data_IF_008358588781
#
_entry.id   IF_008358588781
#
_cell.length_a   1.000
_cell.length_b   1.000
_cell.length_c   1.000
_cell.angle_alpha   90.00
_cell.angle_beta   90.00
_cell.angle_gamma   90.00
#
_symmetry.space_group_name_H-M   'P 1'
#
loop_
_entity.id
_entity.type
_entity.pdbx_description
1 polymer ?
#
# COMPACT_ATOMS: atom_id res chain seq x y z
N UNK A 1 -20.56 -14.77 -18.89
CA UNK A 1 -21.24 -13.59 -18.42
C UNK A 1 -20.23 -13.44 -16.37
N UNK A 2 -20.22 -12.53 -16.78
CA UNK A 2 -19.44 -12.14 -15.10
C UNK A 2 -20.33 -12.79 -13.89
N UNK A 3 -21.95 -12.43 -14.25
CA UNK A 3 -22.55 -12.71 -13.22
C UNK A 3 -22.32 -14.14 -12.89
N UNK A 4 -22.72 -15.23 -13.82
CA UNK A 4 -22.52 -16.48 -14.10
C UNK A 4 -21.41 -17.17 -13.09
N UNK A 5 -20.05 -16.36 -13.54
CA UNK A 5 -18.71 -16.48 -13.13
C UNK A 5 -18.71 -16.34 -11.27
N UNK A 6 -19.51 -15.47 -10.87
CA UNK A 6 -19.35 -14.99 -9.34
C UNK A 6 -20.60 -15.72 -8.80
N UNK A 7 -21.53 -16.72 -9.21
CA UNK A 7 -22.65 -17.30 -8.46
C UNK A 7 -21.96 -18.60 -7.78
N UNK A 8 -21.01 -18.78 -8.76
CA UNK A 8 -20.32 -20.46 -8.47
C UNK A 8 -19.05 -20.06 -7.26
N UNK A 9 -18.73 -19.02 -6.84
CA UNK A 9 -17.59 -18.63 -6.37
C UNK A 9 -17.86 -18.96 -4.78
N UNK A 10 -17.20 -19.83 -4.26
CA UNK A 10 -16.47 -20.02 -2.73
C UNK A 10 -17.26 -19.16 -1.96
N UNK A 11 -17.86 -19.31 -0.85
CA UNK A 11 -17.91 -18.32 0.31
C UNK A 11 -17.26 -18.59 1.43
N UNK A 12 -16.88 -20.31 1.59
CA UNK A 12 -16.17 -20.72 2.25
C UNK A 12 -14.60 -21.10 1.76
N UNK A 13 -13.59 -21.10 2.83
CA UNK A 13 -12.27 -21.10 2.18
C UNK A 13 -12.43 -22.31 1.97
N UNK A 14 -11.90 -23.33 1.37
CA UNK A 14 -11.17 -24.54 0.98
C UNK A 14 -10.47 -25.32 2.56
N UNK A 15 -11.14 -26.39 2.59
CA UNK A 15 -10.31 -27.13 4.01
C UNK A 15 -8.75 -27.68 3.66
N UNK A 16 -8.12 -28.20 2.15
CA UNK A 16 -7.28 -28.41 1.57
C UNK A 16 -6.32 -27.04 1.46
N UNK A 17 -6.99 -26.15 0.73
CA UNK A 17 -6.31 -24.89 1.09
C UNK A 17 -5.41 -24.49 2.16
N UNK A 18 -6.23 -24.55 3.34
CA UNK A 18 -6.20 -24.33 4.70
C UNK A 18 -4.58 -25.08 5.24
N UNK A 19 -4.35 -26.62 4.70
CA UNK A 19 -3.44 -27.35 4.81
C UNK A 19 -2.15 -27.08 4.36
N UNK A 20 -1.92 -26.18 3.07
CA UNK A 20 -0.76 -26.05 2.05
C UNK A 20 -0.61 -24.87 2.81
N UNK A 21 -0.97 -23.91 3.24
CA UNK A 21 -1.07 -22.49 3.57
C UNK A 21 -0.30 -22.44 5.13
N UNK A 22 0.26 -21.24 5.52
CA UNK A 22 0.59 -21.33 6.84
C UNK A 22 -0.56 -20.59 7.66
N UNK A 23 -1.24 -21.26 8.72
CA UNK A 23 -2.66 -20.78 9.42
C UNK A 23 -1.92 -19.73 10.73
N UNK A 24 -2.46 -18.89 10.34
CA UNK A 24 -1.91 -18.01 11.48
C UNK A 24 -3.49 -17.10 11.86
N UNK A 25 -4.72 -18.00 12.02
CA UNK A 25 -5.99 -17.56 12.66
C UNK A 25 -6.48 -17.28 13.93
N UNK A 26 -4.97 -17.79 14.57
CA UNK A 26 -4.94 -17.69 16.28
C UNK A 26 -3.91 -16.47 16.64
N UNK A 27 -3.46 -15.89 15.53
CA UNK A 27 -2.36 -14.58 15.94
C UNK A 27 -3.28 -13.69 16.34
N UNK A 28 -3.02 -12.49 16.86
CA UNK A 28 -3.55 -11.33 16.85
C UNK A 28 -3.47 -10.28 15.14
N UNK A 29 -4.29 -10.32 14.45
CA UNK A 29 -4.27 -9.42 13.26
C UNK A 29 -5.33 -8.18 13.26
N UNK A 30 -5.50 -7.58 12.81
CA UNK A 30 -5.92 -6.30 12.38
C UNK A 30 -6.28 -5.85 11.35
N UNK A 31 -7.23 -4.76 10.60
CA UNK A 31 -7.09 -3.58 9.51
C UNK A 31 -7.44 -2.91 9.95
N UNK A 32 -6.88 -1.54 9.34
CA UNK A 32 -7.27 0.16 9.83
C UNK A 32 -7.55 0.76 8.74
N UNK A 33 -8.77 0.97 8.75
CA UNK A 33 -9.52 1.51 7.29
C UNK A 33 -10.36 2.94 7.30
N UNK A 34 -10.50 3.53 6.70
CA UNK A 34 -11.23 4.47 6.03
C UNK A 34 -12.73 4.15 6.75
N UNK A 35 -13.54 4.92 7.34
CA UNK A 35 -14.94 4.72 8.32
C UNK A 35 -15.67 4.01 6.93
N UNK A 36 -15.65 4.23 5.64
CA UNK A 36 -16.93 4.28 4.87
C UNK A 36 -16.16 2.76 3.96
N UNK A 37 -15.29 2.23 4.24
CA UNK A 37 -14.51 1.33 3.13
C UNK A 37 -15.19 0.02 3.81
N UNK A 38 -15.54 -0.46 2.66
CA UNK A 38 -15.53 -2.40 2.72
C UNK A 38 -15.10 -3.33 2.04
N UNK A 39 -14.20 -2.85 1.21
CA UNK A 39 -13.27 -3.60 0.95
C UNK A 39 -11.86 -3.49 1.36
N UNK A 40 -11.51 -4.33 2.49
CA UNK A 40 -9.94 -4.25 2.83
C UNK A 40 -9.21 -5.05 2.46
N UNK A 41 -8.11 -4.84 1.74
CA UNK A 41 -7.26 -5.10 0.91
C UNK A 41 -5.97 -5.79 2.33
N UNK A 42 -5.82 -5.05 3.21
CA UNK A 42 -4.75 -5.62 3.85
C UNK A 42 -5.05 -5.73 5.25
N UNK A 43 -4.10 -6.32 5.95
CA UNK A 43 -4.13 -6.35 7.58
C UNK A 43 -2.84 -6.80 7.97
N UNK A 44 -2.39 -6.31 9.39
CA UNK A 44 -1.17 -6.52 10.21
C UNK A 44 -1.13 -7.29 11.51
N UNK A 45 -0.30 -7.77 11.12
CA UNK A 45 0.23 -8.00 12.59
C UNK A 45 1.47 -7.89 13.35
N UNK A 46 2.03 -7.81 14.56
CA UNK A 46 3.35 -7.24 15.15
C UNK A 46 3.45 -7.77 16.58
N UNK A 47 4.49 -8.25 16.86
CA UNK A 47 4.91 -9.28 17.90
C UNK A 47 6.60 -8.76 18.34
N UNK A 48 6.71 -8.85 19.36
CA UNK A 48 8.50 -8.68 19.60
C UNK A 48 9.12 -10.36 19.77
N UNK A 49 10.31 -11.07 19.22
CA UNK A 49 10.89 -11.81 19.37
C UNK A 49 11.52 -11.70 20.77
N UNK A 50 12.14 -12.74 21.31
CA UNK A 50 12.87 -12.91 22.59
C UNK A 50 14.16 -12.13 22.60
N UNK A 51 14.89 -11.51 21.71
CA UNK A 51 16.05 -10.28 21.34
C UNK A 51 15.16 -8.95 21.66
N UNK A 52 13.64 -8.77 21.49
CA UNK A 52 13.40 -7.71 21.03
C UNK A 52 13.33 -7.11 19.81
N UNK A 53 13.62 -7.81 18.90
CA UNK A 53 13.57 -7.89 17.30
C UNK A 53 11.57 -7.42 16.94
N UNK A 54 11.27 -6.77 15.81
CA UNK A 54 10.04 -6.44 15.65
C UNK A 54 9.59 -8.00 14.89
N UNK A 55 8.57 -8.64 14.99
CA UNK A 55 8.28 -9.70 14.14
C UNK A 55 6.74 -8.57 13.29
N UNK A 56 6.75 -8.39 12.29
CA UNK A 56 6.03 -7.51 11.61
C UNK A 56 5.71 -8.68 10.18
N UNK A 57 4.03 -8.68 10.58
CA UNK A 57 3.35 -9.57 9.27
C UNK A 57 2.32 -8.02 8.59
N UNK A 58 2.62 -8.26 6.90
CA UNK A 58 1.55 -7.65 6.46
C UNK A 58 0.59 -8.87 5.71
N UNK A 59 -0.02 -9.05 5.82
CA UNK A 59 -1.36 -9.41 5.17
C UNK A 59 -2.07 -8.88 3.75
N UNK A 60 -2.31 -9.59 3.10
CA UNK A 60 -2.45 -9.12 1.56
C UNK A 60 -4.03 -10.27 1.09
N UNK A 61 -5.21 -9.24 0.49
CA UNK A 61 -6.17 -10.84 -0.13
C UNK A 61 -5.71 -10.89 -0.76
N UNK A 62 -5.72 -12.65 -0.77
CA UNK A 62 -5.63 -13.44 -2.27
C UNK A 62 -6.52 -13.23 -3.35
N UNK A 63 -6.49 -12.44 -4.07
CA UNK A 63 -7.68 -12.14 -4.85
C UNK A 63 -7.14 -12.99 -6.11
N UNK A 64 -5.89 -13.56 -6.64
CA UNK A 64 -5.73 -13.96 -7.86
C UNK A 64 -6.24 -15.51 -7.17
N UNK A 65 -6.08 -16.16 -6.62
CA UNK A 65 -6.56 -17.06 -5.81
C UNK A 65 -8.17 -17.07 -6.70
N UNK A 66 -8.79 -16.66 -6.24
CA UNK A 66 -10.39 -16.37 -6.88
C UNK A 66 -10.91 -15.79 -7.97
N UNK A 67 -9.90 -15.18 -8.59
CA UNK A 67 -10.20 -14.40 -10.12
C UNK A 67 -8.71 -14.88 -11.13
N UNK A 68 -9.60 -16.34 -11.51
CA UNK A 68 -8.69 -16.94 -12.30
C UNK A 68 -8.05 -16.01 -13.63
N UNK A 69 -6.77 -16.19 -14.53
CA UNK A 69 -6.36 -15.33 -15.35
C UNK A 69 -7.04 -15.57 -16.59
N UNK A 70 -7.26 -14.69 -17.30
CA UNK A 70 -8.04 -14.68 -18.49
C UNK A 70 -9.80 -15.18 -18.78
N UNK A 71 -10.18 -15.25 -17.22
CA UNK A 71 -11.36 -15.38 -16.96
C UNK A 71 -12.32 -14.19 -17.28
N UNK A 72 -14.24 -14.04 -17.64
CA UNK A 72 -14.73 -13.10 -17.49
C UNK A 72 -14.89 -12.13 -16.68
N UNK A 73 -14.46 -12.34 -15.54
CA UNK A 73 -13.98 -11.31 -14.40
C UNK A 73 -12.53 -10.88 -14.27
N UNK A 74 -11.46 -11.37 -14.82
CA UNK A 74 -10.22 -10.76 -15.19
C UNK A 74 -10.15 -9.55 -16.04
N UNK A 75 -10.98 -10.10 -17.39
CA UNK A 75 -10.91 -9.22 -18.77
C UNK A 75 -11.55 -7.78 -18.51
N UNK A 76 -12.86 -8.02 -17.50
CA UNK A 76 -13.54 -6.97 -16.72
C UNK A 76 -12.46 -5.78 -16.11
N UNK A 77 -11.89 -6.51 -15.20
CA UNK A 77 -10.50 -6.25 -13.99
C UNK A 77 -9.38 -5.32 -14.92
N UNK A 78 -8.93 -6.10 -15.99
CA UNK A 78 -8.29 -5.53 -17.10
C UNK A 78 -8.69 -4.36 -17.34
N UNK A 79 -9.80 -4.26 -17.77
CA UNK A 79 -10.52 -2.96 -18.69
C UNK A 79 -10.51 -2.26 -17.80
N UNK A 80 -11.38 -2.15 -16.83
CA UNK A 80 -11.30 -1.12 -15.68
C UNK A 80 -9.92 -0.48 -15.16
N UNK A 81 -9.21 -1.74 -14.91
CA UNK A 81 -7.48 -0.89 -14.28
C UNK A 81 -7.83 -0.56 -13.01
N UNK A 82 -8.13 0.08 -12.56
CA UNK A 82 -8.36 0.60 -11.30
C UNK A 82 -9.97 0.61 -10.60
N UNK A 83 -10.13 0.33 -9.12
CA UNK A 83 -10.94 0.94 -8.74
C UNK A 83 -11.56 2.68 -8.56
N UNK A 84 -12.67 3.42 -9.13
CA UNK A 84 -13.09 4.79 -9.29
C UNK A 84 -13.93 5.49 -8.24
N UNK A 85 -13.06 5.88 -7.00
CA UNK A 85 -13.31 6.31 -5.56
C UNK A 85 -14.57 7.89 -6.18
N UNK A 86 -15.57 7.81 -6.11
CA UNK A 86 -16.31 9.57 -6.22
C UNK A 86 -16.72 9.30 -5.07
N UNK A 87 -17.47 10.89 -4.83
CA UNK A 87 -18.25 11.30 -3.52
C UNK A 87 -19.04 11.10 -3.53
N UNK A 88 -19.71 9.86 -2.24
CA UNK A 88 -21.38 9.12 -2.18
C UNK A 88 -21.31 7.74 -3.07
N UNK A 89 -20.26 7.27 -3.71
CA UNK A 89 -20.37 5.86 -4.75
C UNK A 89 -18.66 5.52 -5.19
N UNK A 90 -18.56 4.16 -5.38
CA UNK A 90 -17.61 4.01 -5.77
C UNK A 90 -18.00 2.75 -7.14
N UNK A 91 -16.99 2.86 -8.30
CA UNK A 91 -16.69 1.94 -9.29
C UNK A 91 -16.12 0.70 -8.88
N UNK A 92 -16.52 -0.64 -8.13
CA UNK A 92 -15.02 -1.26 -8.68
C UNK A 92 -14.89 -2.03 -9.23
N UNK A 93 -13.41 -2.06 -9.25
CA UNK A 93 -12.69 -3.27 -10.51
C UNK A 93 -12.83 -4.33 -10.49
N UNK A 94 -13.52 -5.00 -9.28
CA UNK A 94 -14.10 -6.60 -9.16
C UNK A 94 -15.35 -6.27 -8.70
N UNK A 95 -16.18 -6.99 -9.22
CA UNK A 95 -17.91 -7.60 -8.40
C UNK A 95 -17.96 -7.31 -6.92
N UNK A 96 -18.73 -6.70 -6.33
CA UNK A 96 -18.67 -6.84 -4.99
C UNK A 96 -18.95 -7.60 -4.25
N UNK A 97 -19.04 -8.93 -4.97
CA UNK A 97 -19.04 -10.40 -4.44
C UNK A 97 -17.92 -11.00 -3.99
N UNK A 98 -16.71 -10.46 -4.34
CA UNK A 98 -15.36 -10.20 -4.61
C UNK A 98 -14.91 -9.04 -3.60
N UNK A 99 -14.92 -8.32 -3.76
CA UNK A 99 -14.31 -6.79 -3.51
C UNK A 99 -14.78 -6.88 -1.85
N UNK A 100 -15.87 -6.65 -1.40
CA UNK A 100 -16.52 -6.69 -0.54
C UNK A 100 -17.50 -7.91 0.36
N UNK A 101 -17.01 -9.18 -0.47
CA UNK A 101 -16.93 -11.04 0.11
C UNK A 101 -15.72 -11.35 0.59
N UNK A 102 -15.54 -12.40 -0.10
CA UNK A 102 -14.89 -13.48 -0.06
C UNK A 102 -13.25 -12.77 -0.12
N UNK A 103 -12.79 -11.62 -0.66
CA UNK A 103 -11.28 -11.53 -0.47
C UNK A 103 -11.51 -10.21 0.50
N UNK A 104 -12.63 -9.64 0.88
CA UNK A 104 -12.22 -8.53 1.66
C UNK A 104 -11.51 -9.41 3.05
N UNK A 105 -10.98 -8.54 3.93
CA UNK A 105 -10.43 -9.56 5.32
C UNK A 105 -11.54 -8.79 6.25
N UNK A 106 -12.56 -9.26 6.42
CA UNK A 106 -13.59 -8.97 7.50
C UNK A 106 -12.97 -9.50 8.66
N UNK A 107 -13.48 -8.91 9.80
CA UNK A 107 -13.13 -9.44 10.81
C UNK A 107 -14.26 -10.69 11.61
N UNK A 108 -13.34 -11.35 12.50
CA UNK A 108 -14.58 -12.77 12.88
C UNK A 108 -13.97 -13.80 11.81
N UNK A 109 -13.73 -13.32 10.25
CA UNK A 109 -13.78 -14.40 9.29
C UNK A 109 -12.50 -14.61 9.19
N UNK A 110 -12.65 -16.68 8.57
CA UNK A 110 -11.10 -16.76 8.14
C UNK A 110 -11.05 -16.17 6.38
N UNK A 111 -9.90 -16.08 6.30
CA UNK A 111 -9.67 -15.23 4.59
C UNK A 111 -8.38 -15.96 4.30
N UNK A 112 -7.74 -16.04 2.63
CA UNK A 112 -6.44 -15.95 2.12
C UNK A 112 -6.14 -15.21 1.77
N UNK A 113 -4.61 -15.19 2.23
CA UNK A 113 -3.44 -14.04 2.14
C UNK A 113 -2.52 -14.47 1.57
N UNK A 114 -1.87 -13.00 1.01
CA UNK A 114 -0.49 -13.53 0.15
C UNK A 114 -0.15 -12.63 1.52
N UNK A 115 0.97 -12.96 2.69
CA UNK A 115 1.92 -12.60 3.34
C UNK A 115 3.25 -11.91 3.37
N UNK A 116 3.35 -11.00 3.88
CA UNK A 116 5.01 -10.44 3.78
C UNK A 116 5.22 -10.22 5.33
N UNK A 117 6.37 -10.93 5.51
CA UNK A 117 6.69 -11.23 6.91
C UNK A 117 8.47 -10.47 6.85
N UNK A 118 8.44 -9.66 7.96
CA UNK A 118 9.54 -9.12 8.23
C UNK A 118 10.00 -9.59 9.68
N UNK A 119 11.44 -9.02 9.85
CA UNK A 119 12.21 -9.44 11.12
C UNK A 119 12.86 -7.69 11.38
N UNK A 120 12.61 -6.99 11.61
CA UNK A 120 14.03 -5.49 11.86
C UNK A 120 14.38 -5.72 13.51
N UNK A 121 15.42 -5.28 13.63
CA UNK A 121 15.94 -4.92 14.68
C UNK A 121 15.68 -4.28 16.09
N UNK A 122 15.93 -4.09 17.01
CA UNK A 122 14.95 -3.15 17.94
C UNK A 122 15.04 -1.13 17.48
N UNK A 123 15.84 -1.17 16.74
CA UNK A 123 16.67 0.66 16.16
C UNK A 123 15.25 -0.12 14.82
N UNK A 124 15.33 -0.72 13.77
CA UNK A 124 14.31 -0.84 13.07
C UNK A 124 14.76 -1.01 11.59
N UNK A 125 16.14 -1.47 11.92
CA UNK A 125 16.77 -2.05 10.41
C UNK A 125 16.12 -3.24 10.02
N UNK A 126 15.90 -3.57 8.69
CA UNK A 126 15.63 -4.56 8.10
C UNK A 126 16.71 -5.79 8.44
N UNK A 127 16.58 -6.95 9.08
CA UNK A 127 17.36 -7.89 9.06
C UNK A 127 16.97 -8.70 7.96
N UNK A 128 15.69 -9.40 8.08
CA UNK A 128 15.11 -10.49 6.90
C UNK A 128 13.19 -10.39 6.75
N UNK A 129 13.32 -10.73 5.34
CA UNK A 129 12.04 -10.66 4.83
C UNK A 129 11.62 -11.54 4.10
N UNK A 130 10.44 -12.32 4.06
CA UNK A 130 9.86 -13.51 3.50
C UNK A 130 8.37 -13.38 2.80
N UNK A 131 8.10 -13.83 1.64
CA UNK A 131 6.48 -14.05 0.85
C UNK A 131 5.96 -15.11 1.27
N UNK A 132 5.23 -15.67 2.35
CA UNK A 132 4.34 -16.73 2.41
C UNK A 132 2.64 -16.47 1.68
N UNK A 133 2.30 -18.02 1.32
CA UNK A 133 0.91 -18.09 1.27
C UNK A 133 0.38 -18.04 2.67
N UNK A 134 -0.65 -17.55 3.36
CA UNK A 134 -1.38 -17.40 5.12
C UNK A 134 -2.60 -17.75 4.93
N UNK A 135 -2.96 -18.37 5.98
CA UNK A 135 -4.83 -18.17 6.10
C UNK A 135 -4.81 -17.56 7.30
N UNK A 136 -5.91 -16.45 7.61
CA UNK A 136 -5.99 -15.07 8.70
C UNK A 136 -7.34 -15.30 9.13
N UNK A 137 -7.46 -14.87 10.60
CA UNK A 137 -8.43 -14.44 10.78
C UNK A 137 -8.58 -12.95 11.35
N UNK A 138 -8.83 -12.01 11.04
CA UNK A 138 -9.25 -10.91 11.66
C UNK A 138 -9.64 -10.68 12.97
N UNK A 139 -9.19 -9.85 13.93
CA UNK A 139 -9.35 -10.43 15.11
C UNK A 139 -9.96 -9.23 15.52
N UNK A 140 -10.17 -7.80 14.91
CA UNK A 140 -10.14 -6.55 15.21
C UNK A 140 -10.05 -5.61 13.46
N UNK A 141 -11.44 -5.19 13.12
CA UNK A 141 -11.43 -4.36 12.21
C UNK A 141 -11.64 -2.61 13.35
N UNK A 142 -10.25 -1.80 12.72
CA UNK A 142 -10.44 -0.38 13.09
C UNK A 142 -10.33 1.01 12.47
N UNK A 143 -11.27 1.85 12.56
CA UNK A 143 -10.77 2.94 11.53
C UNK A 143 -9.70 3.40 11.69
N UNK A 144 -9.10 4.74 11.13
CA UNK A 144 -8.06 5.28 11.80
C UNK A 144 -8.39 6.28 12.61
N UNK A 145 -9.80 6.99 12.94
CA UNK A 145 -10.45 7.75 13.66
C UNK A 145 -10.34 6.70 15.13
N UNK A 146 -10.82 5.19 15.46
CA UNK A 146 -10.40 4.42 16.87
C UNK A 146 -9.08 4.39 16.36
N UNK A 147 -8.34 4.07 16.29
CA UNK A 147 -6.83 3.37 16.05
C UNK A 147 -6.37 4.52 16.94
N UNK A 148 -6.11 6.22 16.35
CA UNK A 148 -5.91 7.41 16.76
C UNK A 148 -6.72 7.62 18.14
N UNK A 149 -7.56 7.46 18.33
CA UNK A 149 -8.31 7.43 19.97
C UNK A 149 -7.79 6.24 20.62
N UNK A 150 -7.56 5.23 20.44
CA UNK A 150 -6.64 4.35 21.43
C UNK A 150 -5.27 4.64 21.53
N UNK A 151 -4.67 4.79 20.79
CA UNK A 151 -3.48 5.41 21.06
C UNK A 151 -3.01 7.02 21.68
N UNK A 152 -4.09 8.01 21.65
CA UNK A 152 -4.12 8.86 22.21
C UNK A 152 -4.85 9.35 23.78
N UNK A 153 -5.63 8.44 24.17
CA UNK A 153 -6.30 7.93 25.24
C UNK A 153 -5.98 7.04 26.64
N UNK A 154 -5.38 5.44 25.45
CA UNK A 154 -5.18 4.90 26.18
C UNK A 154 -3.32 5.30 27.02
N UNK A 155 -3.79 4.45 28.75
CA UNK A 155 -2.15 4.77 29.20
C UNK A 155 -1.16 3.16 29.05
N UNK A 156 -0.50 3.46 29.68
CA UNK A 156 0.59 2.26 29.74
C UNK A 156 -0.07 1.39 30.57
N UNK A 157 -1.14 1.09 31.49
CA UNK A 157 -1.54 0.22 32.21
C UNK A 157 -3.11 -0.63 30.97
N UNK A 158 -2.96 -0.47 30.41
CA UNK A 158 -4.31 -0.79 29.13
C UNK A 158 -3.35 -2.39 28.85
N UNK A 159 -4.10 -3.28 29.12
CA UNK A 159 -3.58 -4.24 29.20
C UNK A 159 -4.68 -5.20 27.74
N UNK A 160 -5.00 -4.31 27.22
CA UNK A 160 -5.67 -4.48 25.87
C UNK A 160 -4.56 -5.09 24.70
N UNK A 161 -4.91 -6.26 24.09
CA UNK A 161 -3.61 -6.77 23.53
C UNK A 161 -4.02 -5.92 22.31
N UNK A 162 -4.67 -5.24 21.59
CA UNK A 162 -5.00 -4.72 20.27
C UNK A 162 -4.36 -3.22 20.82
N UNK A 163 -4.44 -2.84 21.81
CA UNK A 163 -3.63 -1.41 22.07
C UNK A 163 -1.92 -1.63 22.31
N UNK A 164 -1.86 -2.78 22.85
CA UNK A 164 -0.46 -2.96 22.73
C UNK A 164 0.05 -3.33 21.56
N UNK A 165 -0.50 -3.92 20.47
CA UNK A 165 -0.31 -3.72 19.26
C UNK A 165 0.22 -2.66 18.07
N UNK A 166 -0.97 -1.67 18.41
CA UNK A 166 -0.57 -0.45 18.10
C UNK A 166 0.27 0.18 18.53
N UNK A 167 0.85 0.69 19.88
CA UNK A 167 1.60 0.79 20.27
C UNK A 167 3.19 0.46 19.55
N UNK A 168 3.17 -0.40 19.90
CA UNK A 168 4.34 -1.06 18.73
C UNK A 168 4.43 -0.81 17.62
N UNK A 169 3.14 -0.82 16.67
CA UNK A 169 2.87 -0.36 15.47
C UNK A 169 3.36 1.03 15.11
N UNK A 170 2.71 1.52 16.23
CA UNK A 170 3.51 3.31 16.17
C UNK A 170 4.62 3.72 16.46
N UNK A 171 5.45 3.03 16.94
CA UNK A 171 7.05 2.94 17.54
C UNK A 171 7.92 2.50 16.72
N UNK A 172 7.51 1.23 15.75
CA UNK A 172 8.08 0.64 14.67
C UNK A 172 7.97 1.61 13.07
N UNK A 173 6.67 2.08 12.74
CA UNK A 173 6.38 2.82 11.92
C UNK A 173 6.73 4.49 11.63
N UNK A 174 7.40 4.91 13.16
CA UNK A 174 8.07 6.25 13.04
C UNK A 174 9.54 5.77 12.90
N UNK A 175 10.12 4.47 13.22
CA UNK A 175 11.11 4.50 13.11
C UNK A 175 11.73 4.03 11.24
N UNK A 176 10.97 3.27 10.59
CA UNK A 176 10.67 3.48 9.59
C UNK A 176 10.45 4.45 8.89
N UNK A 177 9.93 5.53 9.12
CA UNK A 177 9.42 6.53 8.20
C UNK A 177 10.58 7.47 8.53
N UNK A 178 11.31 7.54 9.76
CA UNK A 178 12.63 8.47 10.10
C UNK A 178 13.40 8.00 9.08
N UNK A 179 13.88 6.90 8.89
CA UNK A 179 14.62 6.38 7.98
C UNK A 179 14.41 6.47 6.65
N UNK A 180 13.40 6.20 6.02
CA UNK A 180 12.85 6.65 4.72
C UNK A 180 13.12 8.42 4.23
N UNK A 181 12.96 9.24 5.24
CA UNK A 181 13.15 10.53 5.32
C UNK A 181 15.03 10.80 5.31
N UNK A 182 15.57 9.87 5.83
CA UNK A 182 16.88 9.82 6.05
C UNK A 182 17.77 9.43 4.96
N UNK A 183 17.15 8.32 4.15
CA UNK A 183 17.31 7.85 2.88
C UNK A 183 16.57 8.95 1.50
N UNK A 184 16.04 10.16 1.97
CA UNK A 184 15.82 10.96 0.68
C UNK A 184 14.59 11.08 0.29
N UNK A 185 13.59 9.93 0.88
CA UNK A 185 12.22 10.42 0.79
C UNK A 185 11.64 11.83 0.71
N UNK A 186 11.13 12.94 -0.13
CA UNK A 186 10.15 13.86 -0.10
C UNK A 186 8.22 13.59 0.70
N UNK A 187 8.11 13.88 1.22
CA UNK A 187 6.83 14.41 1.96
C UNK A 187 6.34 15.69 1.46
N UNK A 188 5.07 15.68 0.92
CA UNK A 188 4.53 16.91 0.26
C UNK A 188 3.12 16.81 1.32
N UNK A 189 3.04 18.19 1.94
CA UNK A 189 2.12 18.08 2.89
C UNK A 189 0.66 19.03 2.10
N UNK A 190 0.13 18.21 1.10
CA UNK A 190 -0.72 18.93 0.64
C UNK A 190 -2.14 18.11 1.50
N UNK A 191 -3.14 19.35 1.72
CA UNK A 191 -4.68 18.95 2.52
C UNK A 191 -5.28 18.16 1.65
N UNK A 192 -5.41 16.86 1.74
CA UNK A 192 -6.70 16.10 1.57
C UNK A 192 -8.57 16.06 1.55
N UNK A 193 -9.09 16.91 0.83
CA UNK A 193 -10.51 16.77 1.44
C UNK A 193 -11.66 15.74 0.96
N UNK A 194 -12.41 15.33 2.23
CA UNK A 194 -13.06 14.49 2.29
C UNK A 194 -14.61 15.35 2.11
N UNK A 195 -15.52 14.43 0.81
CA UNK A 195 -16.72 15.11 0.47
C UNK A 195 -17.49 14.19 0.97
N UNK A 196 -18.52 14.39 1.94
CA UNK A 196 -19.63 13.65 2.18
C UNK A 196 -21.01 14.14 2.01
N UNK A 197 -21.56 12.98 0.87
CA UNK A 197 -22.90 13.34 -0.21
C UNK A 197 -24.01 12.64 1.06
N UNK A 198 -24.93 13.34 1.13
CA UNK A 198 -26.13 13.18 1.73
C UNK A 198 -27.01 12.45 0.73
N UNK A 199 -28.34 11.39 1.42
CA UNK A 199 -29.41 10.96 0.53
C UNK A 199 -30.05 11.23 -0.57
N UNK A 200 -29.96 13.07 -0.99
CA UNK A 200 -30.67 13.41 -1.87
C UNK A 200 -29.20 13.92 -2.85
N UNK A 201 -28.41 13.13 -2.63
CA UNK A 201 -26.99 13.63 -3.23
C UNK A 201 -26.61 15.01 -3.74
N UNK A 202 -26.89 15.88 -2.46
CA UNK A 202 -25.86 16.59 -2.26
C UNK A 202 -24.80 16.90 -1.46
N UNK A 203 -23.95 18.02 -1.26
CA UNK A 203 -22.72 18.24 -0.49
C UNK A 203 -23.45 18.74 0.70
N UNK A 204 -23.07 17.37 1.71
CA UNK A 204 -23.23 17.48 3.12
C UNK A 204 -22.04 18.26 4.03
N UNK A 205 -21.03 17.50 4.12
CA UNK A 205 -19.82 18.41 4.60
C UNK A 205 -18.72 18.17 3.72
N UNK A 206 -17.57 18.87 3.61
CA UNK A 206 -16.30 19.14 3.79
C UNK A 206 -15.40 19.29 4.50
N UNK A 207 -14.38 18.44 4.55
CA UNK A 207 -13.41 17.89 6.00
C UNK A 207 -12.07 17.82 5.14
N UNK A 208 -11.31 18.60 5.94
CA UNK A 208 -10.54 18.31 5.89
C UNK A 208 -9.38 16.84 6.28
N UNK A 209 -8.77 15.94 5.73
CA UNK A 209 -8.49 14.95 6.10
C UNK A 209 -6.99 14.77 6.84
N UNK A 210 -7.23 14.81 8.21
CA UNK A 210 -6.30 14.98 9.14
C UNK A 210 -5.27 13.25 8.61
N UNK A 211 -3.73 13.02 8.35
CA UNK A 211 -2.66 12.53 8.53
C UNK A 211 -2.61 12.45 9.37
N UNK A 212 -3.02 11.54 10.41
CA UNK A 212 -2.59 10.85 12.02
C UNK A 212 -1.47 9.98 11.64
N UNK A 213 -0.98 9.40 12.86
CA UNK A 213 -0.35 8.39 13.73
C UNK A 213 -0.77 7.01 12.86
N UNK A 214 -1.91 6.60 12.60
CA UNK A 214 -2.87 5.70 12.26
C UNK A 214 -2.51 5.27 10.96
N UNK A 215 -2.66 6.61 9.81
CA UNK A 215 -2.20 6.49 8.71
C UNK A 215 -0.57 6.50 8.52
N UNK A 216 0.00 6.90 9.48
CA UNK A 216 1.59 6.70 9.27
C UNK A 216 2.10 5.15 9.37
N UNK A 217 1.56 4.42 10.66
CA UNK A 217 1.37 2.90 10.57
C UNK A 217 1.29 2.36 9.47
N UNK A 218 0.14 2.43 8.67
CA UNK A 218 -0.47 1.81 7.88
C UNK A 218 0.54 1.91 6.44
N UNK A 219 0.86 3.36 6.12
CA UNK A 219 1.60 4.00 5.33
C UNK A 219 2.85 2.94 5.27
N UNK A 220 3.71 3.37 6.16
CA UNK A 220 4.97 2.51 6.59
C UNK A 220 5.33 1.39 5.85
N UNK A 221 4.08 0.78 6.36
CA UNK A 221 3.97 -0.98 6.40
C UNK A 221 3.97 -1.36 5.02
N UNK A 222 3.27 -0.70 4.64
CA UNK A 222 2.57 -0.94 2.79
C UNK A 222 3.51 -0.95 2.33
N UNK A 223 3.87 0.32 2.36
CA UNK A 223 5.73 0.77 1.54
C UNK A 223 6.42 -0.01 2.06
N UNK A 224 7.17 -0.49 2.63
CA UNK A 224 7.78 -1.70 3.20
C UNK A 224 7.61 -3.38 2.43
N UNK A 225 6.25 -3.81 2.56
CA UNK A 225 5.26 -4.84 2.20
C UNK A 225 6.28 -4.74 0.06
N UNK A 226 5.24 -3.55 -0.38
CA UNK A 226 5.39 -3.25 -1.65
C UNK A 226 6.83 -2.91 -2.33
N UNK A 227 7.92 -2.77 -1.31
CA UNK A 227 9.40 -2.51 -1.63
C UNK A 227 10.28 -4.11 -1.20
N UNK A 228 9.36 -4.66 -0.47
CA UNK A 228 10.03 -6.19 -0.17
C UNK A 228 9.87 -7.28 -1.48
N UNK A 229 8.44 -6.75 -1.85
CA UNK A 229 8.28 -7.91 -2.99
C UNK A 229 8.52 -7.35 -4.47
N UNK A 230 9.30 -6.20 -4.49
CA UNK A 230 9.76 -5.48 -5.45
C UNK A 230 11.23 -5.98 -5.66
N UNK A 231 11.49 -6.10 -4.46
CA UNK A 231 13.30 -6.34 -4.64
C UNK A 231 13.39 -7.92 -4.60
N UNK A 232 12.45 -8.75 -4.07
CA UNK A 232 12.18 -9.98 -4.36
C UNK A 232 12.39 -10.61 -5.59
N UNK A 233 11.09 -9.93 -6.68
CA UNK A 233 10.73 -10.34 -8.02
C UNK A 233 12.29 -9.49 -8.61
N UNK A 234 12.77 -8.90 -8.38
CA UNK A 234 14.31 -8.11 -8.60
C UNK A 234 15.03 -9.47 -8.79
N UNK A 235 15.42 -9.78 -7.81
CA UNK A 235 16.45 -10.39 -6.91
C UNK A 235 16.16 -12.20 -7.98
N UNK A 236 15.21 -12.34 -7.98
CA UNK A 236 14.60 -13.44 -8.46
C UNK A 236 14.85 -13.67 -10.13
N UNK A 237 15.23 -12.37 -10.94
CA UNK A 237 15.11 -12.12 -12.18
C UNK A 237 13.35 -12.40 -12.70
N UNK A 238 12.46 -12.00 -12.33
CA UNK A 238 10.74 -12.46 -12.63
C UNK A 238 10.29 -11.18 -13.23
N UNK A 239 9.55 -11.37 -14.41
CA UNK A 239 9.26 -10.21 -14.57
C UNK A 239 7.98 -9.64 -13.92
N UNK A 240 8.05 -7.79 -13.86
CA UNK A 240 7.71 -7.65 -12.76
C UNK A 240 6.64 -6.18 -13.93
N UNK A 241 5.81 -5.23 -12.92
CA UNK A 241 5.09 -4.32 -13.26
C UNK A 241 5.47 -3.36 -12.14
N UNK A 242 6.48 -2.39 -12.34
CA UNK A 242 6.84 -1.79 -11.36
C UNK A 242 6.20 -0.63 -11.23
N UNK A 243 6.14 0.26 -10.21
CA UNK A 243 5.72 1.43 -10.13
C UNK A 243 6.70 2.34 -9.61
N UNK A 244 7.16 3.39 -11.22
CA UNK A 244 8.40 3.94 -11.01
C UNK A 244 7.81 5.57 -11.39
N UNK A 245 8.76 6.59 -10.53
CA UNK A 245 8.31 7.71 -10.47
C UNK A 245 9.93 8.11 -10.94
N UNK A 246 10.35 8.90 -12.20
CA UNK A 246 11.36 8.86 -12.75
C UNK A 246 11.61 10.50 -11.62
N UNK A 247 13.40 10.90 -12.05
CA UNK A 247 13.62 12.32 -11.74
C UNK A 247 12.64 13.51 -12.08
N UNK A 248 12.61 14.55 -11.76
CA UNK A 248 11.72 15.47 -12.16
C UNK A 248 12.92 15.96 -13.35
N UNK A 249 12.52 16.60 -14.27
CA UNK A 249 13.42 17.90 -14.98
C UNK A 249 14.09 18.80 -14.41
N UNK A 250 15.23 18.86 -15.07
CA UNK A 250 16.03 19.77 -14.51
C UNK A 250 15.12 21.41 -14.68
N UNK A 251 14.85 21.67 -15.80
CA UNK A 251 14.31 22.91 -15.65
C UNK A 251 13.28 23.20 -14.82
N UNK A 252 12.10 22.34 -15.06
CA UNK A 252 11.06 22.29 -13.55
C UNK A 252 11.94 22.60 -12.83
N UNK A 253 12.82 21.88 -11.53
CA UNK A 253 13.01 21.91 -10.82
C UNK A 253 14.08 23.60 -10.47
N UNK A 254 14.40 24.07 -11.48
CA UNK A 254 15.26 25.22 -11.56
C UNK A 254 14.17 26.20 -11.23
N UNK A 255 13.56 26.48 -12.19
CA UNK A 255 11.93 27.25 -11.79
C UNK A 255 11.37 26.96 -10.90
N UNK A 256 11.22 26.31 -9.88
CA UNK A 256 10.85 25.81 -8.82
C UNK A 256 11.70 26.71 -7.42
N UNK A 257 12.68 27.03 -8.20
CA UNK A 257 14.04 27.04 -6.62
C UNK A 257 13.79 28.77 -7.00
N UNK A 258 13.61 29.40 -8.44
CA UNK A 258 13.69 31.10 -8.53
C UNK A 258 11.89 31.12 -8.52
N UNK A 259 11.01 30.24 -8.00
CA UNK A 259 9.67 30.83 -8.08
C UNK A 259 10.06 30.77 -5.83
N UNK A 260 10.82 30.04 -5.60
CA UNK A 260 11.14 30.14 -3.89
C UNK A 260 12.08 31.34 -3.90
N UNK A 261 13.26 31.57 -4.48
CA UNK A 261 13.60 32.79 -4.40
C UNK A 261 12.67 34.22 -4.65
N UNK A 262 12.17 34.27 -5.24
CA UNK A 262 11.15 35.35 -5.80
C UNK A 262 9.90 35.55 -4.07
N UNK A 263 9.92 34.32 -3.57
CA UNK A 263 8.53 34.58 -2.84
C UNK A 263 9.47 34.63 -1.21
N UNK A 264 10.54 34.02 -0.98
CA UNK A 264 11.58 33.89 -0.03
C UNK A 264 12.50 35.01 0.00
N UNK A 265 13.04 35.64 -0.84
CA UNK A 265 14.14 36.12 -1.44
C UNK A 265 15.31 34.88 -0.33
N UNK A 266 14.97 33.64 -0.55
CA UNK A 266 15.99 32.68 0.24
C UNK A 266 16.11 31.28 -1.30
N UNK A 267 17.75 31.21 -1.41
CA UNK A 267 17.92 30.64 -2.15
C UNK A 267 17.95 28.96 -1.78
N UNK A 268 17.56 28.14 -2.14
CA UNK A 268 17.75 26.66 -2.59
C UNK A 268 18.57 25.84 -3.23
N UNK A 269 18.83 24.54 -3.39
CA UNK A 269 19.39 23.92 -3.67
C UNK A 269 18.06 22.73 -4.51
N UNK A 270 17.64 22.64 -5.37
CA UNK A 270 16.32 21.43 -5.26
C UNK A 270 16.42 20.21 -5.81
N UNK A 271 17.88 20.12 -6.26
CA UNK A 271 18.27 18.85 -6.01
C UNK A 271 18.96 18.21 -4.89
N UNK A 272 19.28 18.64 -3.92
CA UNK A 272 19.49 18.11 -2.56
C UNK A 272 18.13 17.61 -1.50
N UNK A 273 17.86 16.50 -1.88
CA UNK A 273 16.82 16.21 -1.68
C UNK A 273 16.41 16.18 0.22
N UNK A 274 17.32 16.00 0.92
CA UNK A 274 17.54 16.22 2.41
C UNK A 274 17.42 17.58 2.86
N UNK A 275 18.23 18.76 1.64
CA UNK A 275 17.42 19.89 2.29
C UNK A 275 16.19 21.00 1.78
N UNK A 276 16.17 20.01 0.36
CA UNK A 276 14.27 20.29 0.03
C UNK A 276 13.29 19.72 1.18
N UNK A 277 13.47 18.66 1.84
CA UNK A 277 12.38 18.15 2.65
C UNK A 277 12.48 18.97 3.84
N UNK A 278 13.97 19.74 4.44
CA UNK A 278 14.18 20.51 5.32
C UNK A 278 13.60 21.81 5.30
N UNK A 279 13.73 21.99 4.54
CA UNK A 279 12.96 23.57 3.68
C UNK A 279 11.45 23.10 3.79
N UNK A 280 10.70 22.03 3.11
CA UNK A 280 9.28 21.82 3.26
C UNK A 280 8.95 21.67 4.76
N UNK A 281 9.75 21.04 5.75
CA UNK A 281 9.56 20.87 7.30
C UNK A 281 9.56 22.50 8.30
N UNK A 282 10.27 23.18 7.54
CA UNK A 282 10.27 24.63 8.07
C UNK A 282 9.20 25.68 7.55
N UNK A 283 8.83 25.36 6.50
CA UNK A 283 7.50 25.99 6.07
C UNK A 283 6.05 25.33 6.51
N UNK A 284 6.23 24.09 7.16
CA UNK A 284 5.05 23.46 7.27
C UNK A 284 3.89 24.36 7.73
N UNK A 285 4.05 25.27 8.81
CA UNK A 285 2.89 25.80 9.37
C UNK A 285 2.89 27.53 8.97
N UNK A 286 3.62 27.75 7.76
CA UNK A 286 3.24 28.78 7.09
C UNK A 286 2.15 28.93 6.30
N UNK A 287 1.67 30.50 6.02
CA UNK A 287 0.68 30.53 4.96
C UNK A 287 0.45 29.93 3.39
N UNK A 288 1.76 30.36 2.98
CA UNK A 288 2.72 29.96 1.56
C UNK A 288 2.97 28.38 1.78
N UNK A 289 2.64 27.47 3.03
CA UNK A 289 3.07 25.96 3.07
C UNK A 289 2.51 25.11 1.64
N UNK A 290 0.92 25.67 1.42
CA UNK A 290 0.56 24.91 0.70
C UNK A 290 0.57 25.59 -0.75
N UNK A 291 0.93 26.56 -1.50
CA UNK A 291 1.29 26.92 -2.83
C UNK A 291 2.50 26.57 -2.67
N UNK A 292 3.65 26.29 -2.27
CA UNK A 292 5.25 25.86 -2.20
C UNK A 292 4.87 24.13 -2.91
N UNK A 293 4.24 23.46 -1.68
CA UNK A 293 4.25 22.05 -1.80
C UNK A 293 3.41 21.91 -3.25
N UNK A 294 2.43 22.65 -3.76
CA UNK A 294 1.94 22.54 -4.72
C UNK A 294 2.26 22.91 -5.86
N UNK A 295 3.78 23.74 -5.78
CA UNK A 295 4.84 24.24 -7.24
C UNK A 295 5.25 22.97 -6.77
N UNK A 296 5.99 22.44 -6.06
CA UNK A 296 6.87 21.27 -5.97
C UNK A 296 6.19 20.48 -6.66
N UNK A 297 5.12 19.86 -6.60
CA UNK A 297 4.04 18.77 -6.67
C UNK A 297 4.41 18.95 -8.70
N UNK A 298 3.94 20.00 -8.91
CA UNK A 298 4.19 20.18 -10.40
C UNK A 298 5.02 19.91 -11.09
N UNK A 299 6.23 20.41 -10.64
CA UNK A 299 7.68 20.52 -10.86
C UNK A 299 8.20 18.44 -11.31
N UNK A 300 7.21 18.04 -10.21
CA UNK A 300 7.49 16.31 -10.40
C UNK A 300 6.94 15.95 -11.53
N UNK A 301 7.77 14.54 -11.63
CA UNK A 301 6.93 13.92 -12.33
C UNK A 301 5.69 12.67 -12.32
N UNK A 302 4.95 12.14 -12.86
CA UNK A 302 3.81 11.49 -12.49
C UNK A 302 4.87 10.11 -12.49
N UNK A 303 3.92 9.33 -11.52
CA UNK A 303 4.74 7.78 -11.21
C UNK A 303 3.67 7.23 -12.40
N UNK A 304 4.38 6.13 -12.57
CA UNK A 304 3.85 5.08 -13.74
C UNK A 304 3.71 4.09 -13.70
N UNK A 305 2.99 3.06 -14.24
CA UNK A 305 3.30 1.70 -14.58
C UNK A 305 4.24 1.44 -15.25
N UNK A 306 5.35 0.75 -15.27
CA UNK A 306 6.62 0.56 -16.11
C UNK A 306 7.24 -0.76 -16.20
N UNK A 307 7.28 -1.82 -17.32
CA UNK A 307 8.43 -3.00 -17.44
C UNK A 307 9.64 -2.79 -16.83
N UNK A 308 9.89 -1.66 -17.42
CA UNK A 308 11.55 -0.62 -16.95
C UNK A 308 11.67 -0.53 -15.64
N UNK A 309 12.19 -1.01 -14.88
CA UNK A 309 12.40 -0.97 -13.10
C UNK A 309 13.45 0.45 -13.20
N UNK A 310 12.80 1.28 -12.46
CA UNK A 310 13.40 2.56 -12.20
C UNK A 310 13.62 2.96 -10.80
N UNK A 311 13.89 3.72 -10.14
CA UNK A 311 13.80 4.28 -9.20
C UNK A 311 12.55 5.03 -8.76
N UNK A 312 12.48 5.50 -7.24
CA UNK A 312 10.76 6.16 -7.34
C UNK A 312 11.30 7.13 -6.52
N UNK A 313 11.38 8.13 -6.99
CA UNK A 313 12.27 9.46 -6.63
C UNK A 313 11.61 9.90 -5.60
N UNK A 314 10.23 10.32 -5.68
CA UNK A 314 9.77 10.95 -4.29
C UNK A 314 9.59 9.64 -2.86
N UNK A 315 9.90 8.45 -3.13
CA UNK A 315 9.90 7.78 -1.82
C UNK A 315 11.26 7.17 -1.83
N UNK A 316 12.31 7.74 -2.66
CA UNK A 316 13.89 7.65 -1.99
C UNK A 316 13.79 5.90 -2.28
N UNK A 317 13.18 5.34 -2.93
CA UNK A 317 13.07 3.85 -3.23
C UNK A 317 14.03 3.24 -4.94
N UNK A 318 14.99 2.76 -4.40
CA UNK A 318 15.61 2.24 -5.32
C UNK A 318 14.39 0.75 -6.45
N UNK A 319 13.63 -0.19 -5.82
CA UNK A 319 12.98 -0.78 -6.08
C UNK A 319 11.37 -0.48 -5.52
N UNK A 320 10.47 -0.48 -6.39
CA UNK A 320 8.86 -0.25 -5.60
C UNK A 320 8.12 -0.87 -6.87
N UNK A 321 7.14 -1.51 -6.35
CA UNK A 321 5.77 -2.24 -6.87
C UNK A 321 4.31 -1.51 -5.99
N UNK A 322 3.65 -2.00 -6.78
CA UNK A 322 2.30 -2.04 -5.84
C UNK A 322 1.87 -3.53 -5.74
N UNK A 323 1.87 -3.93 -4.43
CA UNK A 323 1.39 -5.14 -4.37
C UNK A 323 0.31 -5.27 -3.64
N UNK A 324 -0.42 -3.91 -2.26
CA UNK A 324 -1.30 -4.26 -1.21
C UNK A 324 -2.25 -3.67 -1.18
N UNK A 325 -3.13 -4.05 -2.77
CA UNK A 325 -4.08 -3.25 -3.06
C UNK A 325 -4.82 -3.79 -4.26
N UNK A 326 -4.65 -5.37 -4.29
CA UNK A 326 -5.22 -6.38 -5.50
C UNK A 326 -6.83 -6.35 -5.38
N UNK A 327 -7.59 -5.83 -4.56
CA UNK A 327 -9.16 -5.78 -4.81
C UNK A 327 -9.68 -4.88 -5.70
N UNK A 328 -8.82 -3.33 -5.88
CA UNK A 328 -8.86 -2.81 -6.12
C UNK A 328 -7.36 -1.81 -7.37
N UNK A 329 -6.32 -2.70 -7.63
CA UNK A 329 -5.60 -2.11 -8.68
C UNK A 329 -5.31 -3.45 -9.39
N UNK A 330 -5.09 -3.37 -10.56
CA UNK A 330 -4.99 -4.40 -11.23
C UNK A 330 -3.37 -5.02 -11.26
N UNK A 331 -2.58 -4.33 -11.76
CA UNK A 331 -0.77 -4.15 -11.40
C UNK A 331 -0.63 -5.20 -10.11
N UNK A 332 -1.44 -5.01 -8.98
CA UNK A 332 -1.43 -5.82 -7.88
C UNK A 332 -1.38 -6.96 -8.23
N UNK A 333 -2.65 -7.32 -8.77
CA UNK A 333 -3.16 -8.51 -8.91
C UNK A 333 -2.03 -9.37 -10.25
N UNK A 334 -1.77 -8.50 -10.95
CA UNK A 334 -0.47 -9.04 -11.61
C UNK A 334 0.36 -9.48 -11.07
N UNK A 335 1.00 -8.82 -10.18
CA UNK A 335 2.23 -9.41 -9.20
C UNK A 335 2.13 -10.17 -8.40
N UNK A 336 0.66 -10.72 -7.70
CA UNK A 336 0.02 -11.85 -7.54
C UNK A 336 0.30 -13.17 -8.07
N UNK A 337 -0.81 -12.97 -9.34
CA UNK A 337 -0.37 -13.86 -10.13
C UNK A 337 1.06 -14.22 -10.28
N UNK A 338 2.00 -13.54 -10.53
CA UNK A 338 3.42 -13.96 -11.04
C UNK A 338 4.49 -14.15 -9.91
N UNK A 339 3.71 -14.34 -8.35
CA UNK A 339 4.67 -15.21 -7.22
C UNK A 339 3.54 -16.18 -7.08
N UNK A 340 2.53 -16.33 -7.70
CA UNK A 340 1.57 -17.67 -7.62
C UNK A 340 2.25 -18.40 -8.46
N UNK A 341 2.81 -18.52 -9.61
CA UNK A 341 3.55 -18.79 -10.95
C UNK A 341 5.20 -19.31 -10.36
N UNK A 342 5.56 -18.62 -9.80
CA UNK A 342 6.73 -18.84 -8.78
C UNK A 342 6.98 -19.34 -8.03
N UNK A 343 5.83 -19.57 -7.33
CA UNK A 343 6.28 -20.55 -6.39
C UNK A 343 5.49 -22.25 -6.21
N UNK A 344 4.53 -22.17 -7.72
CA UNK A 344 4.55 -23.65 -8.55
C UNK A 344 5.49 -24.17 -9.71
N UNK A 345 6.37 -23.27 -9.51
CA UNK A 345 7.75 -23.37 -10.08
C UNK A 345 7.38 -23.28 -11.89
N UNK A 346 7.01 -22.66 -12.08
CA UNK A 346 5.80 -22.13 -13.51
C UNK A 346 7.00 -21.19 -14.16
N UNK A 347 7.29 -20.13 -13.67
CA UNK A 347 8.69 -19.00 -14.08
C UNK A 347 9.93 -19.40 -14.25
N UNK A 348 9.79 -20.65 -14.55
CA UNK A 348 11.88 -21.35 -14.66
C UNK A 348 12.08 -20.98 -15.82
N UNK A 349 11.22 -21.04 -16.79
CA UNK A 349 11.44 -21.21 -18.69
C UNK A 349 11.84 -19.61 -18.34
N UNK A 350 12.94 -19.18 -19.46
CA UNK A 350 13.36 -17.86 -20.30
C UNK A 350 11.81 -17.54 -21.04
N UNK A 351 11.45 -18.62 -21.79
CA UNK A 351 10.23 -18.64 -22.57
C UNK A 351 9.09 -17.78 -22.17
N UNK A 352 8.71 -18.58 -20.61
CA UNK A 352 7.15 -18.26 -20.34
C UNK A 352 7.63 -16.65 -19.29
N UNK A 353 9.03 -16.48 -19.05
CA UNK A 353 8.86 -15.09 -18.35
C UNK A 353 8.88 -13.89 -19.62
N UNK A 354 9.72 -14.26 -20.63
CA UNK A 354 9.58 -13.23 -21.85
C UNK A 354 8.18 -12.92 -22.33
N UNK A 355 7.15 -14.49 -22.44
CA UNK A 355 5.66 -13.80 -22.77
C UNK A 355 5.03 -13.15 -21.83
N UNK A 356 5.46 -13.20 -20.43
CA UNK A 356 4.88 -12.31 -19.36
C UNK A 356 5.42 -10.90 -19.36
N UNK A 357 6.94 -10.48 -19.78
CA UNK A 357 7.20 -9.16 -19.74
C UNK A 357 6.37 -8.69 -21.43
N UNK A 358 6.56 -9.24 -21.84
CA UNK A 358 5.41 -8.82 -23.13
C UNK A 358 4.00 -8.28 -23.33
N UNK A 359 3.34 -9.28 -22.45
CA UNK A 359 1.64 -8.90 -21.45
C UNK A 359 2.13 -8.07 -21.15
N UNK A 360 3.07 -7.93 -19.86
CA UNK A 360 3.05 -6.71 -19.02
C UNK A 360 3.72 -5.32 -19.58
N UNK A 361 4.22 -5.24 -20.96
CA UNK A 361 4.82 -4.27 -21.67
C UNK A 361 3.15 -3.77 -22.67
N UNK A 362 2.39 -4.78 -22.66
CA UNK A 362 1.41 -4.23 -23.47
C UNK A 362 0.35 -3.75 -22.89
N UNK A 363 0.31 -3.90 -21.15
CA UNK A 363 -0.81 -3.21 -20.41
C UNK A 363 -0.22 -2.16 -19.57
N UNK A 364 0.73 -2.01 -19.39
CA UNK A 364 1.44 -1.19 -18.54
C UNK A 364 1.69 0.31 -19.78
N UNK A 365 1.21 0.48 -21.26
CA UNK A 365 0.71 1.37 -21.72
C UNK A 365 -0.40 2.32 -21.65
N UNK A 366 -1.27 1.80 -20.75
CA UNK A 366 -2.46 1.71 -20.31
C UNK A 366 -2.91 1.83 -19.09
#
# INVERSE_FOLDING_TARGET
>A
DIFTETEVLPQLIDSDEIKVRLDLRSELIITIDPEDAKDFDDAISLKKDKKGNWLLGVHVADVSYYVEQDSTVDVEARKRGTSVYLPGTVIPMLPEVLSNGICSLKEGEGRLTKGVFFTYSPDGKLLHSEIKHSVINVKKRLTYHNATKILMESDEKDTNPVTNLLFEASTLAKLLYKKRMEEGALELNLPEINIRINEDGKIDTIEKVSRDISHIIIEEFMIAANQAVATFMHQSSLPSINRSHPEPDEDEMLDFAEFIFNCKNKRINPFDKKRLQAFLDEISDHPESYIINLMLLRSLRKAEYSTTQTSHFALGLEYYLHFTSPIRRYPDLIVHRLLDLFFQGKLKSEKTKATWDERIAGWAKH
#
